data_IF_609218069429
#
_entry.id   IF_609218069429
#
_cell.length_a   1.000
_cell.length_b   1.000
_cell.length_c   1.000
_cell.angle_alpha   90.00
_cell.angle_beta   90.00
_cell.angle_gamma   90.00
#
_symmetry.space_group_name_H-M   'P 1'
#
loop_
_entity.id
_entity.type
_entity.pdbx_description
1 polymer ?
#
# COMPACT_ATOMS: atom_id res chain seq x y z
N UNK A 1 -15.11 4.88 28.90
CA UNK A 1 -15.24 4.22 27.48
C UNK A 1 -13.82 5.14 26.46
N UNK A 2 -12.71 4.10 26.61
CA UNK A 2 -11.52 4.12 26.27
C UNK A 2 -11.47 4.61 24.97
N UNK A 3 -10.64 5.80 24.40
CA UNK A 3 -10.58 6.32 22.92
C UNK A 3 -10.06 5.34 21.80
N UNK A 4 -10.81 5.42 20.82
CA UNK A 4 -10.35 4.04 19.62
C UNK A 4 -9.03 4.55 19.32
N UNK A 5 -8.59 5.63 19.29
CA UNK A 5 -7.13 6.39 18.84
C UNK A 5 -6.05 5.73 19.83
N UNK A 6 -6.48 5.64 21.15
CA UNK A 6 -5.41 5.45 22.55
C UNK A 6 -5.29 3.79 22.32
N UNK A 7 -6.71 2.87 21.89
CA UNK A 7 -6.22 1.38 22.27
C UNK A 7 -5.30 1.10 20.96
N UNK A 8 -5.35 1.61 19.64
CA UNK A 8 -4.63 1.78 18.67
C UNK A 8 -2.77 2.06 18.87
N UNK A 9 -2.52 3.19 19.92
CA UNK A 9 -1.46 3.49 19.84
C UNK A 9 -1.14 2.37 21.34
N UNK A 10 -1.34 1.87 22.04
CA UNK A 10 -1.33 0.81 23.33
C UNK A 10 -1.17 -0.53 22.33
N UNK A 11 -1.64 -1.06 21.10
CA UNK A 11 -1.70 -1.83 20.83
C UNK A 11 0.12 -1.90 19.51
N UNK A 12 0.08 -0.65 18.89
CA UNK A 12 1.35 -0.64 18.77
C UNK A 12 2.36 -0.80 18.99
N UNK A 13 2.45 -0.01 20.57
CA UNK A 13 3.26 0.31 21.31
C UNK A 13 4.06 -1.41 22.10
N UNK A 14 3.06 -2.31 21.88
CA UNK A 14 3.36 -3.86 22.51
C UNK A 14 3.97 -4.37 21.41
N UNK A 15 3.68 -3.99 19.79
CA UNK A 15 4.26 -5.17 19.06
C UNK A 15 6.03 -4.40 18.93
N UNK A 16 6.41 -5.70 18.68
CA UNK A 16 8.19 -5.68 18.23
C UNK A 16 8.19 -5.50 16.88
N UNK A 17 9.33 -4.77 16.63
CA UNK A 17 9.65 -4.42 14.89
C UNK A 17 9.28 -5.41 14.32
N UNK A 18 9.24 -6.73 14.21
CA UNK A 18 8.68 -7.72 13.66
C UNK A 18 7.81 -7.95 13.29
N UNK A 19 6.63 -8.21 14.35
CA UNK A 19 5.58 -7.47 14.11
C UNK A 19 4.78 -6.39 12.97
N UNK A 20 5.37 -5.27 13.24
CA UNK A 20 4.90 -4.43 12.93
C UNK A 20 5.18 -4.19 11.22
N UNK A 21 6.84 -5.19 11.16
CA UNK A 21 7.19 -4.91 9.90
C UNK A 21 6.10 -6.03 8.99
N UNK A 22 5.81 -7.32 9.31
CA UNK A 22 4.67 -8.08 8.93
C UNK A 22 3.63 -7.78 8.32
N UNK A 23 3.14 -6.69 9.67
CA UNK A 23 1.81 -5.73 9.06
C UNK A 23 2.21 -4.76 7.83
N UNK A 24 2.99 -3.95 7.69
CA UNK A 24 3.38 -3.19 6.61
C UNK A 24 3.66 -3.88 5.40
N UNK A 25 4.36 -5.50 5.73
CA UNK A 25 4.19 -6.24 4.07
C UNK A 25 2.86 -6.59 3.46
N UNK A 26 1.71 -7.37 4.45
CA UNK A 26 0.90 -7.93 4.24
C UNK A 26 0.25 -6.88 3.73
N UNK A 27 0.17 -5.29 4.34
CA UNK A 27 -0.95 -3.86 3.63
C UNK A 27 0.00 -3.54 2.59
N UNK A 28 0.85 -4.18 1.84
CA UNK A 28 1.86 -3.87 0.78
C UNK A 28 1.07 -4.66 -0.14
N UNK A 29 1.60 -6.22 0.11
CA UNK A 29 1.11 -7.10 -0.70
C UNK A 29 -0.69 -6.71 -1.13
N UNK A 30 -1.52 -6.85 0.03
CA UNK A 30 -2.87 -6.29 -0.28
C UNK A 30 -3.33 -5.39 -1.12
N UNK A 31 -2.86 -4.33 -1.11
CA UNK A 31 -2.55 -3.17 -2.22
C UNK A 31 -2.37 -3.49 -3.40
N UNK A 32 -0.89 -4.38 -3.48
CA UNK A 32 -0.81 -4.56 -4.66
C UNK A 32 -1.47 -5.70 -5.95
N UNK A 33 -2.25 -6.43 -4.64
CA UNK A 33 -3.16 -7.51 -5.48
C UNK A 33 -4.50 -6.50 -5.97
N UNK A 34 -4.96 -5.41 -5.23
CA UNK A 34 -5.98 -5.05 -5.18
C UNK A 34 -5.84 -3.85 -6.72
N UNK A 35 -4.72 -3.37 -6.85
CA UNK A 35 -4.21 -3.14 -8.09
C UNK A 35 -3.92 -3.39 -9.29
N UNK A 36 -3.52 -4.82 -9.28
CA UNK A 36 -3.66 -5.99 -10.34
C UNK A 36 -4.64 -6.37 -10.72
N UNK A 37 -5.48 -6.62 -9.79
CA UNK A 37 -7.05 -6.47 -10.14
C UNK A 37 -7.27 -5.92 -10.96
N UNK A 38 -7.74 -4.36 -10.56
CA UNK A 38 -7.93 -3.23 -11.08
C UNK A 38 -7.44 -2.95 -12.54
N UNK A 39 -5.86 -3.33 -12.93
CA UNK A 39 -5.23 -3.42 -13.82
C UNK A 39 -6.13 -4.44 -14.67
N UNK A 40 -6.23 -5.55 -14.64
CA UNK A 40 -6.58 -6.71 -15.32
C UNK A 40 -8.13 -6.58 -15.47
N UNK A 41 -9.21 -5.68 -14.87
CA UNK A 41 -10.36 -5.51 -15.17
C UNK A 41 -10.29 -4.02 -16.12
N UNK A 42 -8.94 -3.37 -16.31
CA UNK A 42 -9.15 -2.81 -17.38
C UNK A 42 -8.73 -2.59 -18.56
N UNK A 43 -7.49 -3.74 -18.37
CA UNK A 43 -7.02 -4.05 -19.76
C UNK A 43 -7.23 -5.66 -19.84
N UNK A 44 -8.86 -6.04 -20.26
CA UNK A 44 -8.96 -7.62 -20.22
C UNK A 44 -8.25 -7.87 -21.59
N UNK A 45 -6.74 -8.73 -21.60
CA UNK A 45 -6.03 -9.49 -22.65
C UNK A 45 -4.67 -8.86 -22.12
N UNK A 46 -4.47 -8.14 -21.26
CA UNK A 46 -2.72 -7.57 -21.14
C UNK A 46 -2.13 -8.78 -20.56
N UNK A 47 -1.40 -9.36 -21.08
CA UNK A 47 -0.26 -10.21 -20.57
C UNK A 47 0.36 -9.93 -19.03
N UNK A 48 0.62 -10.86 -18.04
CA UNK A 48 1.51 -10.98 -16.65
C UNK A 48 2.52 -9.35 -17.05
N UNK A 49 2.79 -9.74 -18.07
CA UNK A 49 4.34 -8.43 -17.82
C UNK A 49 3.83 -7.32 -17.90
N UNK A 50 2.96 -6.92 -19.19
CA UNK A 50 2.34 -5.42 -19.19
C UNK A 50 1.23 -5.56 -18.06
N UNK A 51 0.78 -6.27 -17.11
CA UNK A 51 0.22 -6.11 -15.85
C UNK A 51 1.42 -5.51 -14.94
N UNK A 52 2.35 -5.83 -14.97
CA UNK A 52 3.52 -5.87 -13.93
C UNK A 52 3.93 -4.11 -14.32
N UNK A 53 3.92 -4.08 -15.54
CA UNK A 53 5.43 -3.06 -15.64
C UNK A 53 3.58 -1.69 -16.02
N UNK A 54 2.40 -1.65 -16.10
CA UNK A 54 1.66 -0.92 -15.35
C UNK A 54 1.61 -0.34 -13.92
N UNK A 55 1.69 -1.57 -13.01
CA UNK A 55 2.18 -1.67 -11.82
C UNK A 55 3.09 -1.13 -11.42
N UNK A 56 3.74 -1.20 -11.93
CA UNK A 56 5.24 -0.34 -10.98
C UNK A 56 4.92 1.21 -11.97
N UNK A 57 4.28 1.63 -13.08
CA UNK A 57 3.82 2.61 -13.62
C UNK A 57 3.29 3.44 -12.51
N UNK A 58 2.26 2.43 -11.84
CA UNK A 58 1.10 3.28 -11.07
C UNK A 58 2.14 3.33 -9.60
N UNK A 59 2.76 2.59 -9.06
CA UNK A 59 3.26 2.53 -7.58
C UNK A 59 4.28 4.16 -7.79
N UNK A 60 5.15 4.22 -9.13
CA UNK A 60 5.65 5.57 -9.16
C UNK A 60 4.80 6.29 -9.27
N UNK A 61 3.59 6.65 -9.67
CA UNK A 61 2.80 8.20 -9.26
C UNK A 61 2.17 8.33 -8.41
N UNK A 62 2.02 6.87 -7.46
CA UNK A 62 2.09 7.13 -5.64
C UNK A 62 2.62 7.62 -5.00
N UNK A 63 4.73 7.56 -5.43
CA UNK A 63 5.89 8.10 -5.01
C UNK A 63 5.71 9.85 -5.08
N UNK A 64 5.54 9.63 -6.46
CA UNK A 64 5.71 11.60 -7.24
C UNK A 64 4.37 12.09 -6.07
N UNK A 65 3.22 11.60 -6.03
CA UNK A 65 2.46 12.19 -5.25
C UNK A 65 3.04 13.22 -3.55
N UNK A 66 3.70 11.73 -3.27
CA UNK A 66 3.94 12.09 -1.89
C UNK A 66 4.83 12.83 -1.72
N UNK A 67 5.94 12.66 -2.91
CA UNK A 67 7.00 14.01 -2.93
C UNK A 67 6.53 15.49 -3.00
N UNK A 68 5.74 15.42 -3.93
CA UNK A 68 4.88 16.49 -4.31
C UNK A 68 4.09 17.20 -3.34
N UNK A 69 3.63 16.80 -2.49
CA UNK A 69 2.45 16.64 -1.16
C UNK A 69 3.21 17.27 0.09
N UNK A 70 4.90 16.59 -0.02
CA UNK A 70 5.63 16.83 1.34
C UNK A 70 6.60 17.95 1.12
N UNK A 71 6.68 18.83 -0.66
CA UNK A 71 7.36 19.85 -0.75
C UNK A 71 6.09 21.28 -0.55
N UNK A 72 5.15 20.48 -0.65
CA UNK A 72 4.12 22.09 -0.28
C UNK A 72 3.44 22.16 1.10
N UNK A 73 4.12 21.69 2.51
CA UNK A 73 4.06 21.62 3.59
C UNK A 73 5.28 22.39 3.97
#
# INVERSE_FOLDING_TARGET
MRDVGQLQLEAYRRMTGEERLMIGLGLYEASLAIARERIRNRYPGASEAEIAEKLKARIRAGYEIDIVSSKAS
#
